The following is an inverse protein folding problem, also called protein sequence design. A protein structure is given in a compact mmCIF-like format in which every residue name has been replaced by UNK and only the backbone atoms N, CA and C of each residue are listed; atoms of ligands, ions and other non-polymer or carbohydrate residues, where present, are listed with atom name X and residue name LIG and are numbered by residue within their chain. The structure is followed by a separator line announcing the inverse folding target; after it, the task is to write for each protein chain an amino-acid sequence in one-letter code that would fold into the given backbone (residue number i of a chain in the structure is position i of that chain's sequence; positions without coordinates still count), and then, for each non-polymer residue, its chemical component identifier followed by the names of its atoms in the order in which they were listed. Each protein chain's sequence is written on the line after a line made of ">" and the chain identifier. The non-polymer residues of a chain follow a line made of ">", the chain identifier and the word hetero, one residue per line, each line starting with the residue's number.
data_IF_069004238683
#
_entry.id   IF_069004238683
#
_cell.length_a   1.000
_cell.length_b   1.000
_cell.length_c   1.000
_cell.angle_alpha   90.00
_cell.angle_beta   90.00
_cell.angle_gamma   90.00
#
_symmetry.space_group_name_H-M   'P 1'
#
loop_
_entity.id
_entity.type
_entity.pdbx_description
1 polymer ?
#
# COMPACT_ATOMS: atom_id res chain seq x y z
N UNK A 1 -29.50 -9.64 25.44
CA UNK A 1 -29.35 -8.15 25.10
C UNK A 1 -27.93 -7.33 25.35
N UNK A 2 -26.62 -7.39 24.52
CA UNK A 2 -25.90 -7.39 24.26
C UNK A 2 -25.79 -6.03 24.67
N UNK A 3 -24.28 -5.75 25.55
CA UNK A 3 -23.32 -4.37 26.18
C UNK A 3 -23.17 -3.67 25.11
N UNK A 4 -23.50 -3.55 23.69
CA UNK A 4 -23.39 -2.84 22.40
C UNK A 4 -24.47 -2.33 22.45
N UNK A 5 -26.07 -2.32 23.10
CA UNK A 5 -26.84 -0.88 23.67
C UNK A 5 -26.67 0.30 24.12
N UNK A 6 -25.58 0.09 25.34
CA UNK A 6 -25.05 0.89 26.24
C UNK A 6 -24.63 2.75 25.73
N UNK A 7 -23.74 2.39 25.10
CA UNK A 7 -22.94 3.61 25.06
C UNK A 7 -22.67 3.67 22.84
N UNK A 8 -24.08 3.74 22.32
CA UNK A 8 -23.82 3.56 20.63
C UNK A 8 -22.68 4.44 20.04
N UNK A 9 -22.53 5.84 20.28
CA UNK A 9 -21.59 6.92 20.01
C UNK A 9 -19.56 6.38 20.22
N UNK A 10 -19.67 5.56 21.35
CA UNK A 10 -18.43 4.75 21.54
C UNK A 10 -18.20 3.84 20.49
N UNK A 11 -19.03 3.24 20.24
CA UNK A 11 -19.22 1.95 18.73
C UNK A 11 -19.16 2.48 17.75
N UNK A 12 -19.79 3.54 17.25
CA UNK A 12 -19.60 4.16 15.82
C UNK A 12 -18.58 4.33 15.04
N UNK A 13 -17.38 4.96 15.58
CA UNK A 13 -16.18 5.39 15.36
C UNK A 13 -15.69 4.26 15.20
N UNK A 14 -15.69 2.78 16.14
CA UNK A 14 -14.69 1.47 15.80
C UNK A 14 -15.77 0.75 14.69
N UNK A 15 -17.06 1.04 14.01
CA UNK A 15 -17.37 0.52 12.79
C UNK A 15 -16.95 1.16 11.70
N UNK A 16 -17.27 3.00 11.86
CA UNK A 16 -16.70 3.48 10.86
C UNK A 16 -14.90 2.73 10.37
N UNK A 17 -13.98 3.09 11.47
CA UNK A 17 -12.57 2.84 11.07
C UNK A 17 -12.43 1.00 10.55
N UNK A 18 -13.13 0.18 11.29
CA UNK A 18 -13.38 -1.22 10.76
C UNK A 18 -13.70 -1.30 9.12
N UNK A 19 -14.60 -0.71 8.71
CA UNK A 19 -14.69 -0.89 7.56
C UNK A 19 -13.79 -0.43 6.54
N UNK A 20 -13.44 1.09 7.19
CA UNK A 20 -12.02 1.22 5.88
C UNK A 20 -10.89 0.69 5.93
N UNK A 21 -10.22 -0.02 7.23
CA UNK A 21 -9.28 -1.23 7.13
C UNK A 21 -9.65 -2.40 6.07
N UNK A 22 -10.61 -2.59 6.02
CA UNK A 22 -11.39 -3.86 5.32
C UNK A 22 -11.12 -3.36 3.99
N UNK A 23 -12.20 -2.22 3.80
CA UNK A 23 -11.73 -1.61 2.41
C UNK A 23 -9.93 -1.58 1.81
N UNK A 24 -9.08 -1.02 2.68
CA UNK A 24 -7.88 -1.08 2.56
C UNK A 24 -7.50 -2.12 2.64
N UNK A 25 -7.75 -3.20 2.77
CA UNK A 25 -7.00 -4.71 2.79
C UNK A 25 -7.55 -5.27 1.71
N UNK A 26 -8.99 -5.15 1.12
CA UNK A 26 -9.07 -5.38 0.16
C UNK A 26 -9.00 -4.90 -1.34
N UNK A 27 -8.80 -3.63 -1.63
CA UNK A 27 -7.72 -3.02 -2.41
C UNK A 27 -6.44 -3.25 -2.32
N UNK A 28 -5.58 -3.42 -1.64
CA UNK A 28 -4.10 -4.27 -1.69
C UNK A 28 -4.27 -5.74 -2.14
N UNK A 29 -4.95 -6.70 -1.61
CA UNK A 29 -5.05 -8.17 -1.55
C UNK A 29 -5.52 -7.84 -3.22
N UNK A 30 -6.39 -6.93 -4.21
CA UNK A 30 -6.64 -6.80 -5.34
C UNK A 30 -5.59 -6.18 -6.35
N UNK A 31 -4.85 -5.36 -5.72
CA UNK A 31 -3.25 -5.35 -6.32
C UNK A 31 -2.42 -6.08 -6.69
N UNK A 32 -2.17 -6.82 -5.09
CA UNK A 32 -1.30 -8.13 -5.50
C UNK A 32 -1.85 -9.32 -6.08
N UNK A 33 -3.57 -9.43 -6.30
CA UNK A 33 -3.72 -10.43 -6.67
C UNK A 33 -3.91 -10.42 -8.31
N UNK A 34 -3.58 -8.61 -9.17
CA UNK A 34 -3.33 -8.44 -10.65
C UNK A 34 -2.13 -8.49 -10.89
N UNK A 35 -0.95 -8.44 -9.32
CA UNK A 35 0.58 -8.58 -10.12
C UNK A 35 0.87 -10.39 -10.41
N UNK A 36 -0.47 -11.23 -9.41
CA UNK A 36 0.00 -12.47 -9.15
C UNK A 36 -0.36 -12.88 -10.80
N UNK A 37 -1.64 -12.76 -11.06
CA UNK A 37 -2.44 -12.78 -12.26
C UNK A 37 -1.37 -12.76 -13.98
N UNK A 38 -0.86 -11.63 -13.74
CA UNK A 38 0.05 -11.13 -14.49
C UNK A 38 1.01 -11.48 -14.94
N UNK A 39 1.73 -12.37 -13.92
CA UNK A 39 2.78 -12.95 -13.71
C UNK A 39 2.96 -14.19 -15.13
N UNK A 40 2.42 -14.78 -14.95
CA UNK A 40 2.12 -15.41 -16.43
C UNK A 40 2.66 -14.59 -17.94
N UNK A 41 1.69 -13.36 -17.85
CA UNK A 41 1.96 -12.76 -18.80
C UNK A 41 4.07 -12.37 -19.42
N UNK A 42 4.23 -11.90 -17.54
CA UNK A 42 5.43 -11.32 -17.75
C UNK A 42 7.06 -12.16 -18.32
N UNK A 43 6.50 -14.02 -18.20
CA UNK A 43 7.22 -14.72 -18.64
C UNK A 43 7.61 -14.67 -19.85
N UNK A 44 6.24 -14.08 -21.01
CA UNK A 44 6.60 -14.07 -21.98
C UNK A 44 7.05 -13.04 -22.80
N UNK A 45 7.22 -11.95 -21.35
CA UNK A 45 7.65 -10.58 -22.05
C UNK A 45 9.67 -10.37 -21.80
N UNK A 46 10.33 -11.62 -21.28
CA UNK A 46 10.98 -11.74 -21.07
C UNK A 46 12.41 -10.80 -22.01
N UNK A 47 11.91 -9.94 -22.94
CA UNK A 47 13.20 -9.20 -23.64
C UNK A 47 13.54 -7.65 -22.96
N UNK A 48 13.14 -7.09 -21.76
CA UNK A 48 12.90 -6.15 -21.23
C UNK A 48 13.34 -5.56 -20.42
N UNK A 49 15.04 -6.17 -20.03
CA UNK A 49 15.86 -5.99 -18.99
C UNK A 49 15.54 -4.98 -17.71
N UNK A 50 15.66 -3.85 -18.78
CA UNK A 50 16.20 -2.53 -18.13
C UNK A 50 14.58 -2.15 -17.33
N UNK A 51 13.32 -2.39 -17.93
CA UNK A 51 11.97 -2.16 -17.26
C UNK A 51 12.43 -2.95 -15.60
N UNK A 52 12.40 -4.21 -15.92
CA UNK A 52 12.91 -5.15 -14.33
C UNK A 52 13.72 -4.83 -13.66
N UNK A 53 14.80 -3.79 -14.60
CA UNK A 53 15.52 -3.57 -13.05
C UNK A 53 15.68 -1.91 -12.63
N UNK A 54 14.69 -1.41 -13.05
CA UNK A 54 13.76 -0.55 -12.57
C UNK A 54 12.74 -0.48 -11.80
N UNK A 55 11.71 -1.72 -12.26
CA UNK A 55 10.79 -2.07 -11.02
C UNK A 55 10.78 -2.64 -10.06
N UNK A 56 11.75 -3.81 -10.21
CA UNK A 56 12.16 -4.79 -8.82
C UNK A 56 12.65 -3.81 -7.50
N UNK A 57 13.42 -2.96 -7.77
CA UNK A 57 13.57 -2.08 -6.26
C UNK A 57 12.83 -1.09 -5.77
N UNK A 58 11.58 -0.84 -7.04
CA UNK A 58 10.20 -0.49 -6.32
C UNK A 58 9.44 -0.86 -5.64
N UNK A 59 9.39 -2.02 -6.45
CA UNK A 59 8.43 -3.14 -5.23
C UNK A 59 9.32 -4.00 -3.84
N UNK A 60 10.65 -4.25 -4.23
CA UNK A 60 11.09 -3.95 -2.93
C UNK A 60 10.90 -2.92 -1.93
N UNK A 61 10.98 -1.53 -2.20
CA UNK A 61 10.41 -0.56 -1.07
C UNK A 61 9.56 -0.88 -0.76
N UNK A 62 8.41 -0.99 -1.63
CA UNK A 62 6.57 -1.26 -1.31
C UNK A 62 6.92 -2.29 -0.46
N UNK A 63 7.27 -3.86 -0.47
CA UNK A 63 7.42 -4.69 0.69
C UNK A 63 7.84 -4.45 1.89
N UNK A 64 8.76 -3.42 1.60
CA UNK A 64 9.43 -3.45 2.70
C UNK A 64 8.93 -2.60 3.69
N UNK A 65 8.59 -1.29 3.25
CA UNK A 65 7.06 -0.32 3.54
C UNK A 65 6.05 -0.83 4.33
N UNK A 66 5.23 -2.30 3.69
CA UNK A 66 4.05 -2.78 4.12
C UNK A 66 4.76 -3.77 5.44
N UNK A 67 5.55 -4.73 5.54
CA UNK A 67 6.40 -5.48 6.04
C UNK A 67 6.83 -4.11 7.56
N UNK A 68 7.49 -3.49 7.69
CA UNK A 68 7.59 -2.81 8.71
C UNK A 68 6.84 -1.36 9.00
N UNK A 69 5.62 -1.50 8.43
CA UNK A 69 4.83 -0.22 8.80
C UNK A 69 4.31 0.12 9.72
N UNK A 70 4.05 -0.85 11.16
CA UNK A 70 4.09 -0.56 12.51
C UNK A 70 5.24 0.18 12.95
N UNK A 71 6.23 -0.05 12.78
CA UNK A 71 7.49 0.19 12.93
C UNK A 71 8.36 1.34 12.56
N UNK A 72 7.95 1.60 11.46
CA UNK A 72 8.69 2.83 10.66
C UNK A 72 8.35 3.97 11.51
N UNK A 73 9.22 5.23 11.54
CA UNK A 73 9.17 6.25 12.20
C UNK A 73 8.44 6.89 11.21
N UNK A 74 7.73 8.44 11.25
CA UNK A 74 7.25 8.98 10.59
C UNK A 74 7.90 9.47 9.29
N UNK A 75 9.23 10.48 10.16
CA UNK A 75 9.87 10.94 9.09
C UNK A 75 10.80 9.96 8.25
N UNK A 76 10.89 8.33 8.56
CA UNK A 76 11.67 7.38 8.00
C UNK A 76 10.36 6.69 6.83
N UNK A 77 9.15 6.77 7.11
CA UNK A 77 7.96 6.82 6.37
C UNK A 77 8.11 7.42 5.36
N UNK A 78 7.63 8.93 5.41
CA UNK A 78 7.68 10.17 4.43
C UNK A 78 9.06 9.84 3.80
N UNK A 79 9.80 9.81 3.96
CA UNK A 79 11.16 9.81 3.16
C UNK A 79 11.34 8.74 2.49
N UNK A 80 10.90 7.71 2.87
CA UNK A 80 10.36 6.04 2.08
C UNK A 80 9.27 6.40 0.67
N UNK A 81 8.35 6.61 1.55
CA UNK A 81 7.02 6.81 0.67
C UNK A 81 7.48 8.15 -0.68
N UNK A 82 8.36 9.23 -0.15
CA UNK A 82 8.64 10.00 -1.67
C UNK A 82 10.15 9.46 -2.12
N UNK A 83 10.54 8.95 -1.97
CA UNK A 83 11.61 8.11 -2.92
C UNK A 83 10.46 6.59 -3.69
N UNK A 84 10.08 6.04 -3.43
CA UNK A 84 8.77 5.21 -4.07
C UNK A 84 7.86 5.86 -5.06
N UNK A 85 7.37 7.04 -4.66
CA UNK A 85 6.81 7.91 -5.76
C UNK A 85 7.68 8.83 -6.84
N UNK A 86 9.19 8.97 -6.38
CA UNK A 86 9.72 9.51 -7.32
C UNK A 86 9.98 8.43 -8.56
N UNK A 87 10.25 7.55 -7.44
CA UNK A 87 11.31 6.46 -8.79
C UNK A 87 9.77 5.77 -9.66
N UNK A 88 8.36 5.15 -9.17
CA UNK A 88 7.63 5.48 -10.15
C UNK A 88 7.38 6.63 -11.23
N UNK A 89 6.98 7.75 -10.64
CA UNK A 89 7.27 8.74 -11.88
C UNK A 89 8.29 8.30 -13.04
N UNK A 90 9.18 8.24 -12.44
CA UNK A 90 10.68 8.07 -13.58
C UNK A 90 10.45 7.10 -13.94
N UNK A 91 9.67 6.16 -13.63
CA UNK A 91 9.50 4.85 -14.71
C UNK A 91 8.15 4.75 -15.51
N UNK A 92 7.07 5.80 -15.25
CA UNK A 92 5.91 6.08 -15.96
C UNK A 92 6.83 6.72 -17.11
N UNK A 93 7.04 7.79 -16.70
CA UNK A 93 8.14 8.80 -17.88
C UNK A 93 9.15 7.81 -18.70
N UNK A 94 9.41 6.98 -18.43
CA UNK A 94 10.51 6.26 -19.37
C UNK A 94 9.88 4.92 -20.01
N UNK A 95 8.69 4.68 -19.62
CA UNK A 95 7.69 3.28 -20.18
C UNK A 95 6.80 4.65 -21.51
N UNK A 96 6.69 5.46 -21.08
CA UNK A 96 5.56 6.50 -22.18
C UNK A 96 6.13 6.68 -23.59
N UNK A 97 7.12 6.93 -23.92
CA UNK A 97 7.82 6.74 -25.11
C UNK A 97 8.05 5.25 -26.13
N UNK A 98 7.60 4.50 -25.58
CA UNK A 98 7.53 3.38 -26.18
C UNK A 98 6.27 2.27 -26.11
N UNK A 99 6.14 1.69 -27.53
CA UNK A 99 5.01 0.92 -27.76
C UNK A 99 4.45 0.17 -26.72
N UNK A 100 5.39 -0.48 -26.03
CA UNK A 100 5.57 -1.27 -24.73
C UNK A 100 3.93 -1.33 -23.87
N UNK A 101 3.24 -0.10 -23.78
CA UNK A 101 2.34 0.28 -22.84
C UNK A 101 1.33 -1.15 -22.54
N UNK A 102 0.91 -1.97 -23.54
CA UNK A 102 -0.17 -3.15 -22.85
C UNK A 102 0.82 -4.13 -22.51
N UNK A 103 2.11 -4.09 -21.97
CA UNK A 103 2.75 -5.66 -21.84
C UNK A 103 3.45 -4.97 -20.32
N UNK A 104 3.24 -4.03 -19.70
CA UNK A 104 4.60 -3.35 -18.76
C UNK A 104 3.32 -2.27 -18.04
N UNK A 105 1.65 -2.01 -18.80
CA UNK A 105 1.49 -0.95 -18.33
C UNK A 105 0.40 -1.77 -16.62
N UNK A 106 -0.24 -2.38 -16.78
CA UNK A 106 -0.89 -3.61 -15.57
C UNK A 106 0.45 -3.45 -14.29
N UNK A 107 1.73 -4.08 -14.20
CA UNK A 107 2.29 -4.18 -13.23
C UNK A 107 2.46 -2.54 -13.00
N UNK A 108 2.71 -1.60 -13.72
CA UNK A 108 3.10 -0.05 -13.02
C UNK A 108 2.01 0.47 -12.32
N UNK A 109 0.94 0.03 -13.04
CA UNK A 109 -0.40 0.56 -12.60
C UNK A 109 -0.21 -0.21 -10.75
N UNK A 110 -0.29 -1.16 -10.48
CA UNK A 110 -0.57 -2.16 -9.30
C UNK A 110 0.48 -1.64 -8.43
N UNK A 111 1.81 -1.06 -8.45
CA UNK A 111 2.42 -0.10 -7.95
C UNK A 111 1.88 1.26 -7.54
N UNK A 112 1.85 1.91 -8.49
CA UNK A 112 1.13 3.05 -8.07
C UNK A 112 -0.10 3.30 -7.14
N UNK A 113 -0.97 2.16 -7.42
CA UNK A 113 -1.92 2.48 -6.27
C UNK A 113 -1.85 1.59 -4.91
N UNK A 114 -1.13 0.50 -4.71
CA UNK A 114 -0.44 0.03 -3.19
C UNK A 114 0.42 1.65 -3.12
N UNK A 115 0.98 2.60 -4.02
CA UNK A 115 1.23 3.98 -3.02
C UNK A 115 0.88 4.68 -2.47
N UNK A 116 -0.42 4.64 -3.58
CA UNK A 116 -1.80 5.95 -3.22
C UNK A 116 -2.30 5.26 -1.86
N UNK A 117 -3.05 3.92 -1.39
CA UNK A 117 -3.08 3.59 -0.14
C UNK A 117 -2.08 3.74 1.11
N UNK A 118 -0.92 2.92 0.62
CA UNK A 118 0.53 3.19 1.81
C UNK A 118 0.37 3.98 3.22
N UNK A 119 -0.27 5.69 2.26
CA UNK A 119 -0.56 6.17 3.58
C UNK A 119 -1.61 6.35 4.73
N UNK A 120 -2.58 5.65 4.09
CA UNK A 120 -3.61 5.38 4.85
C UNK A 120 -3.64 3.87 5.82
N UNK A 121 -3.10 3.29 5.25
CA UNK A 121 -2.38 1.88 6.42
C UNK A 121 -1.47 2.47 7.26
N UNK A 122 -0.39 3.12 6.89
CA UNK A 122 0.34 3.81 7.63
C UNK A 122 -0.28 4.77 8.98
N UNK A 123 -1.28 5.92 8.73
CA UNK A 123 -2.22 6.31 9.24
C UNK A 123 -2.92 5.39 10.06
N UNK A 124 -3.30 4.29 9.97
CA UNK A 124 -4.30 3.12 10.29
C UNK A 124 -3.62 2.73 11.69
N UNK A 125 -2.48 2.42 11.52
CA UNK A 125 -1.45 1.49 12.42
C UNK A 125 -0.97 2.61 13.76
N UNK A 126 -0.70 3.39 13.08
CA UNK A 126 0.08 4.54 14.09
C UNK A 126 -1.07 5.59 15.05
N UNK A 127 -2.56 5.61 14.18
CA UNK A 127 -3.53 5.92 15.01
C UNK A 127 -4.07 5.04 16.09
N UNK A 128 -3.92 3.44 15.76
CA UNK A 128 -4.29 2.32 16.59
C UNK A 128 -3.30 2.38 17.89
N UNK A 129 -1.90 2.43 17.93
CA UNK A 129 -1.26 2.96 18.35
C UNK A 129 -1.26 3.74 20.00
N UNK A 130 -1.44 4.71 19.34
CA UNK A 130 -1.43 5.89 20.44
C UNK A 130 -2.74 5.90 20.71
N UNK A 131 -3.98 5.20 20.29
CA UNK A 131 -5.16 5.21 20.91
C UNK A 131 -5.24 4.09 21.96
N UNK A 132 -4.21 2.85 21.77
CA UNK A 132 -4.41 1.72 22.93
C UNK A 132 -3.04 2.17 24.25
N UNK A 133 -2.32 3.54 23.69
CA UNK A 133 -1.16 4.10 24.79
C UNK A 133 -2.20 4.81 25.62
N UNK A 134 -3.18 5.43 25.63
CA UNK A 134 -3.80 6.21 26.26
C UNK A 134 -5.26 5.16 27.27
N UNK A 135 -5.40 4.44 26.67
CA UNK A 135 -6.28 3.59 27.38
C UNK A 135 -5.80 2.86 28.74
N UNK A 136 -4.51 3.02 28.90
CA UNK A 136 -3.64 2.54 30.07
C UNK A 136 -3.47 3.59 31.10
N UNK A 137 -3.27 5.06 30.94
CA UNK A 137 -3.30 6.11 31.57
C UNK A 137 -4.32 6.32 32.48
N UNK A 138 -5.55 5.71 32.53
CA UNK A 138 -7.13 5.92 32.90
C UNK A 138 -7.84 4.96 33.23
N UNK A 139 -6.90 4.18 34.23
CA UNK A 139 -6.91 3.47 35.50
C UNK A 139 -6.34 3.80 36.82
#
# INVERSE_FOLDING_TARGET
>A
MSNMNSNPEKYQDYLQSGFEILKLNYSLLSYISALGAYRENIKHISYNSDFWAEFYPIAKKLIYALEHIESLSAAVFDKLLSNIQQALHQLNENTEDKVSQSEIGIPIQQLNMISQILPHIYAFFHHTKNRDNSSHLSM
#
